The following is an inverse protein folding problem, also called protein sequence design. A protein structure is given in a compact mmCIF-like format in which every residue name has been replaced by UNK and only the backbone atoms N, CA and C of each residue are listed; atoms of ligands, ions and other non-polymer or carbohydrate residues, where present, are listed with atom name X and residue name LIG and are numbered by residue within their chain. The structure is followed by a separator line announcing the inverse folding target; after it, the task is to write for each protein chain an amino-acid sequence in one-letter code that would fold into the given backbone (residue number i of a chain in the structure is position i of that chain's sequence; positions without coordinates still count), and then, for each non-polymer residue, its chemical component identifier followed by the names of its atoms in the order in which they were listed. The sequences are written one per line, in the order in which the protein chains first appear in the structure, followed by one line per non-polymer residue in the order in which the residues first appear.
data_IF_885721207069
#
_entry.id   IF_885721207069
#
_cell.length_a   1.000
_cell.length_b   1.000
_cell.length_c   1.000
_cell.angle_alpha   90.00
_cell.angle_beta   90.00
_cell.angle_gamma   90.00
#
_symmetry.space_group_name_H-M   'P 1'
#
loop_
_entity.id
_entity.type
_entity.pdbx_description
1 polymer ?
#
# COMPACT_ATOMS: atom_id res chain seq x y z
N UNK A 1 -4.79 -13.37 9.09
CA UNK A 1 -5.37 -12.67 10.19
C UNK A 1 -4.88 -11.20 10.36
N UNK A 2 -3.97 -10.96 10.78
CA UNK A 2 -3.13 -10.14 12.03
C UNK A 2 -2.95 -8.83 10.97
N UNK A 3 -2.36 -9.34 9.59
CA UNK A 3 -2.20 -8.33 8.79
C UNK A 3 -3.49 -7.63 8.21
N UNK A 4 -4.73 -8.62 8.41
CA UNK A 4 -5.94 -7.77 8.16
C UNK A 4 -6.53 -7.22 9.10
N UNK A 5 -6.30 -7.33 10.47
CA UNK A 5 -6.51 -6.26 11.52
C UNK A 5 -5.98 -5.38 11.44
N UNK A 6 -4.76 -5.62 11.48
CA UNK A 6 -3.62 -3.99 11.02
C UNK A 6 -3.90 -3.23 9.95
N UNK A 7 -4.23 -4.05 8.95
CA UNK A 7 -4.72 -2.82 8.05
C UNK A 7 -6.40 -2.65 7.98
N UNK A 8 -6.98 -2.82 8.91
CA UNK A 8 -8.50 -2.71 9.15
C UNK A 8 -8.05 -1.46 10.09
N UNK A 9 -7.60 -1.54 11.32
CA UNK A 9 -7.40 -0.40 11.83
C UNK A 9 -6.16 0.86 11.44
N UNK A 10 -5.43 1.07 10.84
CA UNK A 10 -5.30 1.92 9.35
C UNK A 10 -6.44 2.68 9.22
N UNK A 11 -7.60 1.69 8.28
CA UNK A 11 -8.85 2.30 7.70
C UNK A 11 -9.80 2.83 8.94
N UNK A 12 -9.66 2.51 9.97
CA UNK A 12 -10.45 3.07 11.02
C UNK A 12 -9.68 4.50 11.91
N UNK A 13 -8.44 4.43 11.86
CA UNK A 13 -7.64 5.79 11.74
C UNK A 13 -8.50 6.61 10.85
N UNK A 14 -8.44 6.48 9.71
CA UNK A 14 -9.12 7.36 8.68
C UNK A 14 -10.83 8.08 9.13
N UNK A 15 -11.53 6.94 9.43
CA UNK A 15 -12.68 7.36 9.89
C UNK A 15 -12.79 8.24 10.97
N UNK A 16 -11.95 7.63 12.11
CA UNK A 16 -11.84 8.41 13.55
C UNK A 16 -11.46 9.49 13.31
N UNK A 17 -10.60 9.95 12.54
CA UNK A 17 -9.63 11.20 12.01
C UNK A 17 -11.02 12.39 11.23
N UNK A 18 -11.48 11.87 10.56
CA UNK A 18 -12.98 12.39 10.08
C UNK A 18 -13.90 12.95 11.07
N UNK A 19 -14.36 12.03 11.96
CA UNK A 19 -15.03 12.08 12.92
C UNK A 19 -14.71 13.14 13.76
N UNK A 20 -13.35 13.46 13.98
CA UNK A 20 -12.67 14.54 15.13
C UNK A 20 -13.26 15.75 14.03
N UNK A 21 -12.71 15.65 12.79
CA UNK A 21 -12.97 16.94 11.94
C UNK A 21 -14.29 17.53 12.14
N UNK A 22 -14.72 16.73 12.16
CA UNK A 22 -16.24 16.65 12.13
C UNK A 22 -17.03 16.66 11.04
N UNK A 23 -18.11 16.10 10.20
CA UNK A 23 -18.44 16.01 8.81
C UNK A 23 -19.34 17.12 8.02
N UNK A 24 -19.56 18.33 9.00
CA UNK A 24 -20.25 19.36 8.08
C UNK A 24 -19.21 20.55 8.40
N UNK A 25 -17.79 20.42 8.47
CA UNK A 25 -16.35 21.05 8.71
C UNK A 25 -15.77 20.67 8.13
N UNK A 26 -16.03 19.65 7.05
CA UNK A 26 -14.82 18.69 5.78
C UNK A 26 -14.99 19.21 4.25
N UNK A 27 -13.91 20.35 4.09
CA UNK A 27 -14.19 20.65 2.61
C UNK A 27 -13.57 19.42 1.56
N UNK A 28 -14.22 20.11 0.79
CA UNK A 28 -14.30 18.76 -0.56
C UNK A 28 -12.70 17.96 -0.62
N UNK A 29 -11.81 18.73 -0.76
CA UNK A 29 -10.74 18.28 -0.57
C UNK A 29 -10.62 17.10 0.10
N UNK A 30 -10.12 17.27 1.16
CA UNK A 30 -10.59 16.34 2.29
C UNK A 30 -11.38 15.23 2.14
N UNK A 31 -12.61 14.74 1.75
CA UNK A 31 -13.32 14.31 1.29
C UNK A 31 -12.76 13.42 0.25
N UNK A 32 -12.34 13.91 -0.71
CA UNK A 32 -11.30 12.97 -1.53
C UNK A 32 -10.20 12.62 -1.34
N UNK A 33 -9.57 13.24 -0.40
CA UNK A 33 -8.22 12.48 0.62
C UNK A 33 -8.67 11.44 1.11
N UNK A 34 -9.83 11.52 2.04
CA UNK A 34 -10.55 9.99 3.17
C UNK A 34 -10.55 9.46 1.60
N UNK A 35 -11.31 9.19 0.58
CA UNK A 35 -12.11 8.55 -0.42
C UNK A 35 -10.58 7.41 -0.76
N UNK A 36 -9.65 8.31 -1.56
CA UNK A 36 -8.45 8.19 -1.84
C UNK A 36 -7.69 7.22 -1.24
N UNK A 37 -7.64 7.25 0.21
CA UNK A 37 -6.95 7.09 1.60
C UNK A 37 -7.09 5.48 1.39
N UNK A 38 -9.24 5.63 1.88
CA UNK A 38 -9.60 4.20 2.19
C UNK A 38 -9.54 3.09 0.84
N UNK A 39 -9.38 3.57 -0.35
CA UNK A 39 -9.04 2.96 -1.58
C UNK A 39 -7.72 2.47 -1.38
N UNK A 40 -7.09 3.39 -1.05
CA UNK A 40 -5.42 2.72 -1.09
C UNK A 40 -5.47 1.94 -0.10
N UNK A 41 -5.96 1.77 1.24
CA UNK A 41 -5.91 0.63 1.94
C UNK A 41 -6.57 -0.42 1.26
N UNK A 42 -7.65 -0.35 1.11
CA UNK A 42 -8.25 -1.58 0.79
C UNK A 42 -7.84 -2.56 -0.74
N UNK A 43 -7.01 -1.35 -1.79
CA UNK A 43 -5.77 -1.86 -2.86
C UNK A 43 -4.72 -2.92 -2.07
N UNK A 44 -4.00 -1.88 -0.66
CA UNK A 44 -2.75 -2.84 -0.36
C UNK A 44 -3.47 -4.00 0.47
N UNK A 45 -4.91 -4.10 0.92
CA UNK A 45 -5.39 -5.58 1.31
C UNK A 45 -5.18 -6.20 0.64
N UNK A 46 -6.24 -6.05 -0.73
CA UNK A 46 -6.25 -6.68 -2.05
C UNK A 46 -5.06 -7.17 -2.62
N UNK A 47 -3.84 -6.36 -3.20
CA UNK A 47 -2.56 -7.21 -3.37
C UNK A 47 -2.05 -8.03 -2.65
N UNK A 48 -2.18 -7.57 -0.81
CA UNK A 48 -1.80 -9.06 -0.14
C UNK A 48 -2.61 -10.14 -0.43
N UNK A 49 -4.13 -10.51 -0.13
CA UNK A 49 -4.72 -11.37 -0.87
C UNK A 49 -4.14 -12.27 -1.69
N UNK A 50 -4.26 -11.68 -2.75
CA UNK A 50 -3.89 -12.42 -4.34
C UNK A 50 -2.66 -12.79 -3.93
N UNK A 51 -1.72 -12.52 -3.79
CA UNK A 51 -0.47 -12.59 -3.75
C UNK A 51 0.19 -13.76 -2.89
N UNK A 52 -0.12 -13.03 -1.60
CA UNK A 52 0.74 -14.01 -0.39
C UNK A 52 -0.49 -14.15 1.14
N UNK A 53 -1.42 -13.65 0.87
CA UNK A 53 -2.27 -13.86 2.36
C UNK A 53 -3.16 -15.29 2.73
N UNK A 54 -3.35 -15.74 1.69
CA UNK A 54 -3.63 -17.09 1.87
C UNK A 54 -2.47 -18.49 1.69
N UNK A 55 -1.37 -18.28 1.45
CA UNK A 55 -0.51 -19.07 0.72
C UNK A 55 0.31 -19.76 2.16
N UNK A 56 0.64 -20.62 2.05
CA UNK A 56 1.87 -21.37 2.62
C UNK A 56 3.00 -21.67 2.38
N UNK A 57 4.24 -21.36 3.45
CA UNK A 57 5.26 -21.47 3.18
C UNK A 57 6.08 -22.72 2.24
N UNK A 58 6.72 -22.35 1.01
CA UNK A 58 7.32 -23.25 0.24
C UNK A 58 7.83 -25.24 0.71
N UNK A 59 7.82 -24.45 2.23
CA UNK A 59 8.65 -25.66 2.63
C UNK A 59 8.74 -25.35 4.27
N UNK A 60 8.95 -26.72 4.86
CA UNK A 60 9.18 -26.81 6.42
C UNK A 60 10.38 -26.32 7.23
N UNK A 61 11.62 -25.75 5.93
CA UNK A 61 12.60 -25.93 7.26
C UNK A 61 12.73 -24.43 7.42
N UNK A 62 13.07 -24.54 8.59
CA UNK A 62 13.45 -23.50 10.04
C UNK A 62 13.46 -22.00 9.54
N UNK A 63 14.49 -21.69 8.39
CA UNK A 63 14.77 -20.63 7.81
C UNK A 63 13.46 -19.69 7.48
N UNK A 64 13.18 -20.80 5.93
CA UNK A 64 11.63 -20.07 5.37
C UNK A 64 10.63 -19.76 6.25
N UNK A 65 10.20 -20.79 7.30
CA UNK A 65 9.47 -20.41 8.15
C UNK A 65 9.46 -19.02 8.97
N UNK A 66 10.94 -18.75 9.78
CA UNK A 66 11.42 -17.75 10.26
C UNK A 66 11.10 -16.50 8.82
N UNK A 67 11.92 -16.46 7.94
CA UNK A 67 11.93 -15.63 6.98
C UNK A 67 10.17 -15.31 6.76
N UNK A 68 9.10 -16.25 6.67
CA UNK A 68 7.83 -15.83 6.83
C UNK A 68 7.26 -15.36 7.52
N UNK A 69 7.58 -15.43 8.74
CA UNK A 69 7.16 -14.75 9.94
C UNK A 69 7.66 -13.15 10.49
N UNK A 70 8.96 -13.39 9.82
CA UNK A 70 9.79 -12.30 9.83
C UNK A 70 9.47 -11.12 8.86
N UNK A 71 9.04 -11.75 7.37
CA UNK A 71 8.19 -10.83 6.16
C UNK A 71 7.10 -10.56 6.38
N UNK A 72 6.36 -11.10 7.62
CA UNK A 72 5.00 -10.47 7.74
C UNK A 72 4.57 -9.54 8.98
N UNK A 73 5.31 -9.77 10.11
CA UNK A 73 5.51 -8.91 10.75
C UNK A 73 6.24 -7.39 10.24
N UNK A 74 7.07 -7.35 9.44
CA UNK A 74 7.57 -6.40 8.51
C UNK A 74 6.27 -5.86 7.53
N UNK A 75 6.09 -6.55 6.89
CA UNK A 75 4.60 -5.71 6.17
C UNK A 75 3.68 -5.26 6.94
N UNK A 76 3.23 -5.92 8.31
CA UNK A 76 2.27 -5.48 8.88
C UNK A 76 2.41 -3.87 9.37
N UNK A 77 4.35 -3.52 9.94
CA UNK A 77 4.25 -2.26 10.52
C UNK A 77 4.47 -1.69 9.34
N UNK A 78 5.11 -1.97 7.80
CA UNK A 78 4.40 -0.86 6.87
C UNK A 78 3.40 -0.58 6.76
N UNK A 79 2.24 -1.91 7.04
CA UNK A 79 0.70 -1.36 6.85
C UNK A 79 0.31 -0.39 7.64
N UNK A 80 0.68 -0.30 8.84
CA UNK A 80 0.24 0.53 9.96
C UNK A 80 1.25 1.88 9.77
N UNK A 81 2.44 2.14 9.02
CA UNK A 81 3.47 3.56 8.53
C UNK A 81 2.32 3.77 7.52
N UNK A 82 2.20 3.06 6.73
CA UNK A 82 1.07 3.58 5.51
C UNK A 82 -0.63 4.52 5.93
N UNK A 83 -1.44 3.75 7.20
CA UNK A 83 -2.41 3.95 7.89
C UNK A 83 -2.18 5.37 8.18
N UNK A 84 -0.98 5.50 9.10
CA UNK A 84 -0.84 6.99 10.08
C UNK A 84 -0.66 7.73 9.11
N UNK A 85 0.26 7.85 7.62
CA UNK A 85 0.45 8.85 7.05
C UNK A 85 -1.01 9.24 5.93
N UNK A 86 -2.01 7.95 5.67
CA UNK A 86 -2.68 8.81 5.37
C UNK A 86 -4.12 9.62 6.32
N UNK A 87 -3.99 8.84 7.50
CA UNK A 87 -4.52 10.01 8.48
C UNK A 87 -4.18 11.33 8.46
N UNK A 88 -2.71 11.57 8.42
CA UNK A 88 -1.92 12.89 8.59
C UNK A 88 -3.12 13.21 6.72
N UNK A 89 -2.65 13.13 5.97
CA UNK A 89 -3.21 13.38 4.40
C UNK A 89 -4.72 14.06 4.73
N UNK A 90 -5.46 13.79 5.64
CA UNK A 90 -6.96 13.71 5.71
C UNK A 90 -7.22 15.29 6.60
N UNK A 91 -5.98 15.68 6.75
CA UNK A 91 -5.59 16.63 8.08
C UNK A 91 -4.93 17.88 6.68
N UNK A 92 -4.51 17.65 5.69
CA UNK A 92 -4.39 18.87 5.18
C UNK A 92 -4.93 18.95 3.70
N UNK A 93 -4.95 20.22 2.70
CA UNK A 93 -6.11 20.60 1.60
C UNK A 93 -4.60 20.23 0.20
N UNK A 94 -5.74 20.42 -0.37
CA UNK A 94 -4.24 19.88 -1.99
C UNK A 94 -3.60 20.80 -2.33
N UNK A 95 -3.44 22.15 -1.67
CA UNK A 95 -2.16 23.08 -2.05
C UNK A 95 -1.74 23.25 -1.32
N UNK A 96 -1.86 22.49 0.05
CA UNK A 96 -0.53 22.90 0.88
C UNK A 96 0.60 21.64 0.83
N UNK A 97 2.12 21.85 1.19
CA UNK A 97 2.47 20.95 1.22
C UNK A 97 2.31 19.68 2.08
N UNK A 98 2.82 18.59 2.05
CA UNK A 98 2.65 17.60 2.19
C UNK A 98 3.66 17.28 3.76
N UNK A 99 3.27 17.33 5.07
CA UNK A 99 4.21 17.23 6.13
C UNK A 99 5.77 15.98 6.13
N UNK A 100 6.87 16.56 5.39
CA UNK A 100 7.98 15.50 5.28
C UNK A 100 8.09 14.51 5.89
N UNK A 101 7.70 14.45 7.54
CA UNK A 101 7.71 13.63 8.38
C UNK A 101 7.05 12.53 8.06
N UNK A 102 5.79 12.76 7.31
CA UNK A 102 4.52 11.73 7.34
C UNK A 102 4.67 11.26 5.79
N UNK A 103 5.30 12.43 4.99
CA UNK A 103 5.74 11.88 3.87
C UNK A 103 6.93 10.85 3.70
N UNK A 104 8.09 10.75 4.70
CA UNK A 104 8.64 9.75 4.66
C UNK A 104 8.10 8.11 5.39
N UNK A 105 7.19 8.56 6.04
CA UNK A 105 6.36 7.11 7.04
C UNK A 105 5.90 6.41 5.81
N UNK A 106 4.79 7.52 4.98
CA UNK A 106 4.13 6.83 3.94
C UNK A 106 4.61 6.25 2.70
N UNK A 107 5.69 7.19 2.49
CA UNK A 107 6.59 6.50 1.40
C UNK A 107 7.64 5.24 1.32
N UNK A 108 7.92 4.72 2.35
CA UNK A 108 8.86 4.20 2.83
C UNK A 108 8.08 2.78 3.42
N UNK A 109 6.90 3.12 4.45
CA UNK A 109 5.70 1.98 4.51
C UNK A 109 5.54 1.47 3.02
N UNK A 110 4.94 2.35 2.25
CA UNK A 110 4.57 1.53 0.88
C UNK A 110 6.06 1.01 0.10
N UNK A 111 7.07 1.28 0.00
CA UNK A 111 8.07 0.57 -0.32
C UNK A 111 8.70 -0.69 0.12
N UNK A 112 8.55 -0.58 1.25
CA UNK A 112 8.45 -1.77 2.46
C UNK A 112 7.78 -2.39 2.15
N UNK A 113 6.47 -2.10 2.30
CA UNK A 113 5.37 -3.12 1.55
C UNK A 113 5.88 -3.95 0.72
N UNK A 114 5.76 -3.34 -0.25
CA UNK A 114 6.00 -3.90 -2.02
C UNK A 114 7.23 -4.80 -1.83
N UNK A 115 8.39 -4.42 -0.86
CA UNK A 115 9.43 -5.42 -0.86
C UNK A 115 8.95 -6.50 -0.07
N UNK A 116 8.33 -6.03 1.06
CA UNK A 116 8.14 -7.91 1.91
C UNK A 116 7.32 -8.63 0.71
N UNK A 117 5.91 -8.07 0.23
CA UNK A 117 5.41 -8.82 -0.60
C UNK A 117 6.15 -9.58 -1.15
N UNK A 118 7.48 -9.37 -2.35
CA UNK A 118 8.32 -9.74 -2.91
C UNK A 118 9.10 -10.71 -2.50
N UNK A 119 9.54 -10.61 -0.91
CA UNK A 119 10.35 -11.37 0.02
C UNK A 119 9.44 -12.73 -0.08
N UNK A 120 7.96 -12.36 0.46
CA UNK A 120 6.96 -13.38 0.92
C UNK A 120 6.99 -14.67 -0.65
N UNK A 121 6.50 -13.63 -1.46
CA UNK A 121 6.18 -14.51 -2.96
C UNK A 121 7.18 -15.43 -2.80
N UNK A 122 8.93 -15.24 -2.45
CA UNK A 122 9.56 -16.11 -2.84
C UNK A 122 10.07 -17.35 -2.12
N UNK A 123 9.30 -16.95 -0.75
CA UNK A 123 9.22 -18.07 0.35
C UNK A 123 7.97 -18.71 0.47
N UNK A 124 7.01 -18.38 -0.27
CA UNK A 124 5.39 -19.64 -0.28
C UNK A 124 5.39 -20.57 -1.79
N UNK A 125 4.61 -21.01 -1.61
CA UNK A 125 3.73 -22.03 -2.89
C UNK A 125 3.64 -21.09 -3.65
N UNK A 126 4.03 -21.73 -4.69
CA UNK A 126 3.08 -20.94 -6.18
C UNK A 126 2.14 -20.51 -6.49
N UNK A 127 1.54 -19.73 -6.82
CA UNK A 127 -0.09 -19.43 -7.41
C UNK A 127 -0.01 -18.79 -8.28
N UNK A 128 -1.35 -18.87 -9.34
CA UNK A 128 -1.80 -18.43 -10.26
C UNK A 128 -1.93 -17.01 -10.44
N UNK A 129 -2.13 -16.27 -9.34
CA UNK A 129 -1.77 -14.90 -9.08
C UNK A 129 -0.56 -14.33 -9.49
N UNK A 130 0.25 -15.14 -8.84
CA UNK A 130 1.71 -15.20 -8.82
C UNK A 130 2.22 -14.95 -10.30
N UNK A 131 1.72 -15.48 -11.19
CA UNK A 131 2.25 -15.67 -12.73
C UNK A 131 1.87 -14.36 -13.51
N UNK A 132 0.84 -13.32 -13.16
CA UNK A 132 0.90 -12.43 -13.39
C UNK A 132 1.15 -10.85 -12.88
N UNK A 133 2.05 -11.32 -11.48
CA UNK A 133 3.12 -9.91 -10.57
C UNK A 133 4.28 -10.05 -11.32
N UNK A 134 4.64 -8.89 -11.83
CA UNK A 134 6.03 -8.37 -12.64
C UNK A 134 6.75 -8.36 -11.78
N UNK A 135 8.33 -8.62 -11.33
CA UNK A 135 9.29 -8.03 -10.44
C UNK A 135 9.52 -6.57 -10.57
N UNK A 136 9.42 -6.12 -12.14
CA UNK A 136 9.96 -5.06 -12.69
C UNK A 136 8.56 -3.88 -12.13
N UNK A 137 7.59 -4.18 -11.99
CA UNK A 137 6.45 -3.45 -11.70
C UNK A 137 6.45 -3.24 -10.33
N UNK A 138 7.11 -4.35 -9.89
CA UNK A 138 7.47 -3.98 -8.17
C UNK A 138 8.66 -3.15 -7.84
N UNK A 139 9.87 -2.95 -8.51
CA UNK A 139 10.69 -2.40 -8.20
C UNK A 139 10.58 -0.94 -8.98
N UNK A 140 9.77 -1.00 -10.11
CA UNK A 140 9.04 0.46 -10.11
C UNK A 140 8.20 1.14 -9.52
N UNK A 141 6.76 0.05 -8.46
CA UNK A 141 6.44 0.84 -7.18
C UNK A 141 7.81 1.37 -6.12
N UNK A 142 8.81 0.58 -6.01
CA UNK A 142 9.43 0.93 -4.66
C UNK A 142 10.38 2.10 -5.21
N UNK A 143 10.60 2.36 -6.74
CA UNK A 143 11.45 3.13 -7.37
C UNK A 143 10.49 4.69 -7.21
N UNK A 144 9.61 4.36 -7.51
CA UNK A 144 8.32 5.79 -7.01
C UNK A 144 7.51 5.90 -6.10
N UNK A 145 7.72 5.34 -5.04
CA UNK A 145 7.60 5.71 -3.50
C UNK A 145 8.90 6.43 -3.16
N UNK A 146 9.65 5.76 -3.49
CA UNK A 146 11.20 6.66 -2.90
C UNK A 146 11.51 7.80 -3.76
N UNK A 147 11.10 7.71 -4.70
CA UNK A 147 11.01 9.36 -5.36
C UNK A 147 10.40 10.30 -5.21
N UNK A 148 9.27 10.03 -4.92
CA UNK A 148 8.06 10.61 -4.11
C UNK A 148 8.51 11.45 -3.01
N UNK A 149 9.08 10.79 -1.89
CA UNK A 149 9.53 10.87 -0.62
C UNK A 149 10.26 12.76 -1.16
N UNK A 150 11.07 12.86 -1.95
CA UNK A 150 11.87 13.46 -2.53
C UNK A 150 11.63 14.72 -2.80
N UNK A 151 10.17 14.32 -3.95
CA UNK A 151 9.36 15.27 -4.78
C UNK A 151 8.38 15.88 -3.28
N UNK A 152 8.06 15.69 -2.76
CA UNK A 152 7.04 16.00 -1.88
C UNK A 152 7.23 17.50 -1.38
N UNK A 153 8.67 17.86 -0.67
CA UNK A 153 8.74 19.20 -0.85
C UNK A 153 8.84 19.99 -1.80
N UNK A 154 8.81 19.60 -2.55
CA UNK A 154 8.72 20.65 -4.20
C UNK A 154 7.67 20.67 -4.83
N UNK A 155 6.56 20.08 -4.43
CA UNK A 155 5.31 19.87 -4.88
C UNK A 155 3.96 19.99 -3.80
N UNK A 156 2.70 20.39 -4.51
CA UNK A 156 1.23 20.31 -3.92
C UNK A 156 0.94 19.18 -3.24
N UNK A 157 0.52 18.62 -2.07
CA UNK A 157 0.00 17.57 -1.81
C UNK A 157 -0.79 16.55 -2.73
N UNK A 158 -1.31 17.11 -3.35
CA UNK A 158 -2.40 16.70 -4.72
C UNK A 158 -1.13 15.73 -5.49
N UNK A 159 -0.30 16.69 -5.88
CA UNK A 159 0.68 15.72 -7.17
C UNK A 159 1.64 14.92 -5.96
N UNK A 160 1.95 14.99 -4.94
CA UNK A 160 3.07 14.11 -4.35
C UNK A 160 1.44 12.94 -4.07
N UNK A 161 0.25 12.63 -3.52
CA UNK A 161 -0.31 11.90 -3.70
C UNK A 161 -0.67 11.36 -5.31
N UNK A 162 -0.66 11.93 -6.20
CA UNK A 162 -0.67 11.48 -7.36
C UNK A 162 0.23 10.08 -7.67
N UNK A 163 1.55 10.61 -7.69
CA UNK A 163 3.17 9.99 -7.51
C UNK A 163 3.28 9.11 -6.76
N UNK A 164 2.58 9.12 -5.33
CA UNK A 164 2.63 7.99 -4.34
C UNK A 164 1.57 6.56 -5.16
N UNK A 165 0.36 7.40 -4.87
CA UNK A 165 -0.43 6.37 -5.87
C UNK A 165 -0.77 5.74 -7.44
N UNK A 166 0.63 6.12 -8.07
CA UNK A 166 0.80 5.62 -8.98
C UNK A 166 1.59 4.61 -8.52
N UNK A 167 2.45 4.99 -7.94
CA UNK A 167 3.71 3.29 -7.24
C UNK A 167 2.83 2.45 -6.39
N UNK A 168 1.74 2.50 -5.81
CA UNK A 168 0.57 1.40 -5.37
C UNK A 168 -0.25 1.08 -6.30
N UNK A 169 -0.98 1.82 -6.77
CA UNK A 169 -1.90 1.53 -8.41
C UNK A 169 -1.52 0.30 -9.33
N UNK A 170 -0.24 0.84 -9.93
CA UNK A 170 0.46 -0.01 -10.80
C UNK A 170 0.69 -1.39 -10.21
N UNK A 171 0.72 -1.89 -9.00
CA UNK A 171 0.88 -3.31 -8.08
C UNK A 171 -0.48 -3.66 -8.50
N UNK A 172 -1.54 -3.26 -8.97
CA UNK A 172 -2.71 -3.85 -9.06
C UNK A 172 -3.19 -3.82 -10.05
N UNK A 173 -3.43 -2.75 -10.99
CA UNK A 173 -3.81 -2.60 -12.17
C UNK A 173 -2.50 -3.21 -13.44
N UNK A 174 -1.58 -3.48 -12.90
CA UNK A 174 -0.79 -3.93 -14.46
C UNK A 174 -1.21 -5.42 -14.10
N UNK A 175 -0.55 -6.36 -13.08
CA UNK A 175 -1.29 -7.53 -13.04
C UNK A 175 -2.74 -7.72 -13.44
N UNK A 176 -3.64 -7.22 -12.76
CA UNK A 176 -5.12 -7.44 -13.44
C UNK A 176 -5.38 -7.47 -14.77
N UNK A 177 -4.95 -6.21 -15.53
CA UNK A 177 -5.02 -5.84 -16.66
C UNK A 177 -4.22 -7.27 -17.67
N UNK A 178 -3.50 -7.57 -17.27
CA UNK A 178 -2.79 -9.02 -17.95
C UNK A 178 -3.82 -10.35 -17.41
N UNK A 179 -3.83 -10.78 -16.58
CA UNK A 179 -5.09 -11.30 -16.31
C UNK A 179 -6.30 -10.97 -16.92
N UNK A 180 -6.92 -10.23 -17.03
CA UNK A 180 -7.96 -10.11 -17.62
C UNK A 180 -7.77 -10.05 -19.66
N UNK A 181 -6.46 -9.98 -19.92
CA UNK A 181 -6.20 -10.29 -20.48
C UNK A 181 -5.98 -11.01 -21.41
N UNK A 182 -5.36 -12.49 -20.70
CA UNK A 182 -5.21 -14.05 -20.75
C UNK A 182 -6.58 -14.59 -20.66
N UNK A 183 -7.07 -14.40 -19.98
CA UNK A 183 -8.47 -15.10 -19.47
C UNK A 183 -9.68 -14.29 -20.39
N UNK A 184 -9.56 -13.39 -21.36
CA UNK A 184 -10.40 -12.76 -22.52
C UNK A 184 -10.60 -13.53 -23.96
N UNK A 185 -9.82 -14.62 -23.85
CA UNK A 185 -8.90 -15.17 -24.97
C UNK A 185 -9.07 -16.94 -24.49
N UNK A 186 -9.72 -16.83 -23.40
CA UNK A 186 -9.86 -18.75 -23.05
C UNK A 186 -11.79 -18.32 -23.10
#
# INVERSE_FOLDING_TARGET
LLTLIVLGEGFFKLVVTLSEKGIYKVAPDVLVNFVIGGLSMFVMCWIYFDFVGNAKPKDNKPATIAIWWLAHLVLMLCGVMVGVALAAEVKIGFWDPYPVKYAAIGCFGLAGYIAMLWVLRQNIEDRVASRFGRGDVRLFGILCAIGTYFAVPHVPSLVANLLWGTALFSQIVVPVSRAWMTFRND
#
